data_IF_086196691822
#
_entry.id   IF_086196691822
#
_cell.length_a   1.000
_cell.length_b   1.000
_cell.length_c   1.000
_cell.angle_alpha   90.00
_cell.angle_beta   90.00
_cell.angle_gamma   90.00
#
_symmetry.space_group_name_H-M   'P 1'
#
loop_
_entity.id
_entity.type
_entity.pdbx_description
1 polymer ?
#
# COMPACT_ATOMS: atom_id res chain seq x y z
N UNK A 1 -27.57 36.54 -8.60
CA UNK A 1 -27.27 35.44 -8.30
C UNK A 1 -26.80 34.64 -9.03
N UNK A 2 -25.92 33.76 -9.25
CA UNK A 2 -25.16 33.16 -9.95
C UNK A 2 -25.82 31.44 -9.92
N UNK A 3 -26.40 30.80 -11.14
CA UNK A 3 -26.92 29.61 -10.91
C UNK A 3 -26.42 28.62 -10.00
N UNK A 4 -26.72 27.87 -9.22
CA UNK A 4 -25.92 26.73 -9.14
C UNK A 4 -26.01 25.94 -9.34
N UNK A 5 -24.81 25.53 -10.02
CA UNK A 5 -25.03 24.28 -11.30
C UNK A 5 -25.47 23.09 -9.89
N UNK A 6 -26.04 21.97 -11.05
CA UNK A 6 -26.42 21.33 -10.12
C UNK A 6 -25.28 20.33 -10.36
N UNK A 7 -25.07 18.89 -9.65
CA UNK A 7 -24.16 18.16 -9.12
C UNK A 7 -23.93 17.46 -10.58
N UNK A 8 -24.64 16.93 -11.27
CA UNK A 8 -23.94 16.12 -12.40
C UNK A 8 -23.61 16.97 -13.40
N UNK A 9 -24.18 18.23 -13.60
CA UNK A 9 -23.29 19.05 -14.21
C UNK A 9 -21.53 19.62 -13.95
N UNK A 10 -21.66 19.71 -12.23
CA UNK A 10 -20.57 19.53 -11.71
C UNK A 10 -19.87 18.85 -12.29
N UNK A 11 -20.01 17.67 -11.83
CA UNK A 11 -19.44 15.82 -11.74
C UNK A 11 -18.73 15.92 -13.53
N UNK A 12 -19.42 16.38 -14.33
CA UNK A 12 -19.34 16.75 -15.84
C UNK A 12 -18.82 17.79 -16.10
N UNK A 13 -18.14 18.48 -15.50
CA UNK A 13 -16.97 19.87 -15.51
C UNK A 13 -16.02 18.95 -15.04
N UNK A 14 -15.60 18.60 -14.04
CA UNK A 14 -14.85 18.10 -13.18
C UNK A 14 -13.92 16.91 -13.76
N UNK A 15 -14.82 15.94 -14.51
CA UNK A 15 -14.42 15.24 -15.49
C UNK A 15 -13.86 15.57 -16.66
N UNK A 16 -14.54 16.76 -17.33
CA UNK A 16 -13.80 17.61 -18.36
C UNK A 16 -12.05 17.57 -18.21
N UNK A 17 -12.25 18.31 -16.95
CA UNK A 17 -11.11 19.28 -16.54
C UNK A 17 -10.05 17.97 -16.36
N UNK A 18 -10.51 17.04 -15.37
CA UNK A 18 -9.01 15.68 -14.80
C UNK A 18 -9.00 15.10 -16.42
N UNK A 19 -9.56 14.81 -17.66
CA UNK A 19 -9.57 14.54 -18.65
C UNK A 19 -8.52 15.38 -19.60
N UNK A 20 -8.56 16.27 -19.49
CA UNK A 20 -8.00 17.65 -20.03
C UNK A 20 -6.25 17.57 -19.56
N UNK A 21 -6.11 17.43 -17.78
CA UNK A 21 -4.94 17.50 -17.29
C UNK A 21 -4.15 16.11 -16.98
N UNK A 22 -4.31 15.22 -17.16
CA UNK A 22 -4.48 13.77 -16.76
C UNK A 22 -2.87 13.70 -16.97
N UNK A 23 -2.20 13.90 -18.13
CA UNK A 23 -1.33 13.50 -17.96
C UNK A 23 -0.40 14.70 -17.32
N UNK A 24 -0.41 16.13 -17.45
CA UNK A 24 0.27 16.98 -16.88
C UNK A 24 0.22 16.32 -14.75
N UNK A 25 -0.94 16.05 -14.57
CA UNK A 25 -0.95 15.37 -13.15
C UNK A 25 -0.07 14.03 -13.01
N UNK A 26 0.06 13.36 -13.88
CA UNK A 26 1.07 12.02 -13.81
C UNK A 26 1.95 12.62 -13.57
N UNK A 27 2.70 13.28 -14.50
CA UNK A 27 3.95 13.59 -14.38
C UNK A 27 4.49 14.29 -13.30
N UNK A 28 3.58 15.50 -12.94
CA UNK A 28 3.76 16.00 -11.05
C UNK A 28 3.72 15.11 -10.36
N UNK A 29 2.92 13.69 -10.54
CA UNK A 29 2.81 12.99 -9.10
C UNK A 29 3.70 11.55 -9.61
N UNK A 30 4.84 11.68 -10.55
CA UNK A 30 5.96 10.73 -10.81
C UNK A 30 7.03 11.06 -9.87
N UNK A 31 7.49 9.77 -8.90
CA UNK A 31 7.67 10.02 -7.67
C UNK A 31 8.97 8.81 -8.00
N UNK A 32 10.50 9.58 -6.99
CA UNK A 32 11.51 9.12 -7.32
C UNK A 32 11.63 7.96 -6.37
N UNK A 33 12.77 6.99 -6.68
CA UNK A 33 12.66 6.05 -5.57
C UNK A 33 12.96 6.01 -4.56
N UNK A 34 13.78 7.41 -4.48
CA UNK A 34 14.15 7.53 -2.64
C UNK A 34 12.31 8.12 -2.28
N UNK A 35 11.36 8.78 -3.04
CA UNK A 35 10.30 9.42 -2.02
C UNK A 35 9.30 8.33 -2.40
N UNK A 36 9.57 7.10 -2.99
CA UNK A 36 8.57 6.22 -2.91
C UNK A 36 9.07 5.04 -1.29
N UNK A 37 10.51 5.17 -1.29
CA UNK A 37 10.78 4.08 -0.42
C UNK A 37 10.42 5.23 0.93
N UNK A 38 10.36 6.69 1.02
CA UNK A 38 10.35 7.36 2.01
C UNK A 38 8.38 7.31 2.73
N UNK A 39 7.71 6.61 1.89
CA UNK A 39 6.45 6.68 1.53
C UNK A 39 6.14 5.05 2.84
N UNK A 40 6.75 4.27 2.71
CA UNK A 40 7.43 3.06 3.31
C UNK A 40 7.38 3.03 4.75
N UNK A 41 8.12 4.15 4.65
CA UNK A 41 8.88 4.76 6.50
C UNK A 41 7.79 3.98 7.70
N UNK A 42 8.68 3.65 8.44
CA UNK A 42 7.67 3.28 9.89
C UNK A 42 7.90 4.22 11.17
N UNK A 43 8.46 5.21 10.30
CA UNK A 43 8.59 6.74 11.53
C UNK A 43 7.38 7.52 11.23
N UNK A 44 6.74 7.12 10.25
CA UNK A 44 5.42 8.17 9.79
C UNK A 44 5.09 8.30 11.01
N UNK A 45 4.36 9.44 11.38
CA UNK A 45 3.14 9.98 12.82
C UNK A 45 1.74 9.12 11.94
N UNK A 46 1.38 8.87 11.20
CA UNK A 46 0.02 7.80 10.76
C UNK A 46 0.53 6.69 11.45
N UNK A 47 1.62 6.01 10.88
CA UNK A 47 2.07 4.94 10.94
C UNK A 47 2.26 4.46 12.07
N UNK A 48 3.19 5.01 13.11
CA UNK A 48 2.84 4.80 14.60
C UNK A 48 1.75 5.06 15.42
N UNK A 49 1.07 5.89 15.31
CA UNK A 49 -0.42 6.19 16.09
C UNK A 49 -1.54 4.72 15.54
N UNK A 50 -1.18 4.18 14.36
CA UNK A 50 -1.79 2.92 13.76
C UNK A 50 -1.44 1.82 14.48
N UNK A 51 0.09 1.16 14.26
CA UNK A 51 0.83 0.53 15.26
C UNK A 51 0.59 0.12 16.75
N UNK A 52 0.51 1.37 17.45
CA UNK A 52 0.26 2.04 18.62
C UNK A 52 -1.62 1.12 19.28
N UNK A 53 -2.13 1.59 17.98
CA UNK A 53 -3.66 1.09 18.69
C UNK A 53 -3.81 -0.30 17.99
N UNK A 54 -2.97 -0.71 17.27
CA UNK A 54 -2.86 -2.56 17.28
C UNK A 54 -2.02 -3.08 18.13
N UNK A 55 -1.78 -2.25 18.74
CA UNK A 55 -0.92 -3.08 19.86
C UNK A 55 -1.05 -2.92 21.56
N UNK A 56 -2.07 -1.77 21.74
CA UNK A 56 -2.31 -1.60 23.17
C UNK A 56 -2.59 -2.14 24.09
N UNK A 57 -3.01 -3.49 23.64
CA UNK A 57 -3.55 -4.46 24.33
C UNK A 57 -2.34 -6.07 24.57
N UNK A 58 -1.09 -5.71 24.00
CA UNK A 58 0.54 -6.12 24.00
C UNK A 58 1.70 -5.50 24.46
N UNK A 59 1.09 -4.41 25.59
CA UNK A 59 1.91 -3.48 26.76
C UNK A 59 2.52 -4.49 27.44
N UNK A 60 3.91 -4.80 27.45
CA UNK A 60 4.93 -4.36 26.20
C UNK A 60 4.65 -5.02 24.83
N UNK A 61 4.89 -4.62 23.73
CA UNK A 61 5.29 -5.68 22.56
C UNK A 61 6.09 -6.41 22.09
N UNK A 62 6.06 -7.50 22.21
CA UNK A 62 7.42 -8.42 21.80
C UNK A 62 6.68 -8.75 20.10
N UNK A 63 7.91 -8.27 19.64
CA UNK A 63 7.65 -9.14 18.17
C UNK A 63 7.65 -10.45 17.71
N UNK A 64 8.65 -11.22 18.52
CA UNK A 64 8.66 -12.49 18.88
C UNK A 64 7.28 -13.35 19.24
N UNK A 65 6.90 -12.92 20.02
CA UNK A 65 5.16 -13.58 19.65
C UNK A 65 4.09 -12.85 19.64
N UNK A 66 3.91 -11.67 19.60
CA UNK A 66 2.59 -11.26 19.07
C UNK A 66 2.85 -10.35 17.92
N UNK A 67 3.84 -10.83 16.95
CA UNK A 67 4.06 -10.26 16.03
C UNK A 67 2.69 -10.66 14.54
N UNK A 68 2.34 -11.53 14.77
CA UNK A 68 1.30 -12.16 13.65
C UNK A 68 0.01 -11.69 14.18
N UNK A 69 -0.50 -11.55 15.88
CA UNK A 69 -1.28 -10.95 15.89
C UNK A 69 -1.85 -9.70 15.66
N UNK A 70 -0.32 -8.91 15.89
CA UNK A 70 -0.89 -7.45 15.59
C UNK A 70 -0.61 -7.08 14.07
N UNK A 71 0.21 -8.28 12.71
CA UNK A 71 -0.26 -7.95 11.17
C UNK A 71 -1.42 -8.33 10.77
N UNK A 72 -2.07 -9.36 11.31
CA UNK A 72 -3.21 -9.63 11.18
C UNK A 72 -4.48 -8.02 11.35
N UNK A 73 -4.52 -7.29 12.30
CA UNK A 73 -4.70 -6.35 12.70
C UNK A 73 -4.63 -4.90 11.92
N UNK A 74 -3.36 -5.16 11.20
CA UNK A 74 -2.83 -4.28 10.14
C UNK A 74 -3.37 -4.84 9.01
N UNK A 75 -3.39 -5.86 8.31
CA UNK A 75 -4.23 -6.46 7.11
C UNK A 75 -5.46 -6.44 7.64
N UNK A 76 -5.99 -6.28 8.53
CA UNK A 76 -7.46 -6.31 8.66
C UNK A 76 -7.71 -4.80 8.09
N UNK A 77 -7.07 -3.63 8.75
CA UNK A 77 -7.40 -2.23 8.84
C UNK A 77 -7.51 -2.38 7.46
N UNK A 78 -5.99 -3.01 6.39
CA UNK A 78 -5.47 -3.05 4.61
C UNK A 78 -7.22 -3.04 4.19
N UNK A 79 -7.67 -4.52 4.68
CA UNK A 79 -8.92 -4.75 3.90
C UNK A 79 -9.96 -4.06 3.99
N UNK A 80 -10.21 -2.81 4.76
CA UNK A 80 -11.58 -2.34 5.02
C UNK A 80 -11.78 -1.34 4.22
N UNK A 81 -10.09 -0.51 3.70
CA UNK A 81 -10.42 0.31 2.92
C UNK A 81 -10.45 -0.20 1.49
N UNK A 82 -11.66 0.23 0.59
CA UNK A 82 -11.78 0.00 -0.45
C UNK A 82 -10.79 0.22 -1.57
N UNK A 83 -10.71 -0.85 -2.81
CA UNK A 83 -9.67 -0.02 -3.86
C UNK A 83 -10.23 0.27 -4.94
N UNK A 84 -9.95 1.23 -4.92
CA UNK A 84 -9.92 2.00 -6.38
C UNK A 84 -9.13 2.39 -7.39
N UNK A 85 -9.58 2.81 -8.92
CA UNK A 85 -8.61 2.78 -9.46
C UNK A 85 -8.68 4.42 -10.14
N UNK A 86 -7.60 5.61 -10.42
CA UNK A 86 -7.73 6.21 -10.78
C UNK A 86 -7.49 6.37 -12.71
N UNK A 87 -8.02 7.20 -13.01
CA UNK A 87 -7.84 7.20 -14.34
C UNK A 87 -6.41 7.65 -15.23
N UNK A 88 -5.76 8.15 -13.66
CA UNK A 88 -3.92 8.54 -14.14
C UNK A 88 -3.33 8.39 -13.04
N UNK A 89 -1.96 8.80 -12.91
CA UNK A 89 -1.11 8.50 -11.81
C UNK A 89 -1.43 9.11 -10.80
N UNK A 90 -1.74 8.50 -9.32
CA UNK A 90 -2.03 9.90 -8.62
C UNK A 90 -1.72 8.80 -7.12
N UNK A 91 -0.87 9.40 -6.35
CA UNK A 91 -0.45 9.01 -4.94
C UNK A 91 -1.67 9.47 -3.63
N UNK A 92 -2.27 9.08 -3.25
CA UNK A 92 -2.95 9.52 -1.56
C UNK A 92 -2.11 9.29 -0.20
N UNK A 93 -2.29 10.91 0.43
CA UNK A 93 -1.70 10.30 1.93
C UNK A 93 -2.36 9.34 2.23
N UNK A 94 -1.49 9.06 3.81
CA UNK A 94 -2.60 8.18 4.36
C UNK A 94 -3.45 8.32 4.98
N UNK A 95 -3.34 10.08 5.86
CA UNK A 95 -4.59 10.63 6.19
C UNK A 95 -5.72 10.89 5.43
N UNK A 96 -5.55 11.19 4.01
CA UNK A 96 -6.68 11.24 2.82
C UNK A 96 -7.27 9.67 2.84
N UNK A 97 -6.37 8.48 2.73
CA UNK A 97 -7.09 7.16 2.88
C UNK A 97 -7.66 6.95 3.77
N UNK A 98 -7.18 7.33 4.95
CA UNK A 98 -7.78 7.36 6.29
C UNK A 98 -9.84 7.98 6.21
N UNK A 99 -8.80 9.02 5.69
CA UNK A 99 -10.53 9.79 5.85
C UNK A 99 -11.62 9.42 4.82
N UNK A 100 -11.47 9.19 3.67
CA UNK A 100 -11.82 8.76 2.38
C UNK A 100 -12.18 7.46 2.59
N UNK A 101 -11.48 6.30 3.24
CA UNK A 101 -11.60 4.67 3.49
C UNK A 101 -11.66 4.50 1.84
N UNK A 102 -10.94 4.73 0.80
CA UNK A 102 -10.51 4.49 -0.47
C UNK A 102 -8.72 4.41 -0.85
N UNK A 103 -8.52 3.79 -1.60
CA UNK A 103 -6.85 3.33 -1.87
C UNK A 103 -6.70 2.68 -3.26
N UNK A 104 -5.86 3.54 -4.27
CA UNK A 104 -5.13 2.33 -5.04
C UNK A 104 -4.54 0.73 -4.47
N UNK A 105 -4.49 -0.19 -5.11
CA UNK A 105 -4.10 -1.71 -4.48
C UNK A 105 -2.39 -0.77 -4.16
N UNK A 106 -1.94 0.27 -5.03
CA UNK A 106 -0.35 0.33 -4.65
C UNK A 106 -0.28 1.13 -3.06
N UNK A 107 -1.29 1.99 -3.13
CA UNK A 107 -1.31 3.10 -1.61
C UNK A 107 -1.61 2.42 -0.62
N UNK A 108 -2.66 0.78 -0.79
CA UNK A 108 -2.96 -0.20 0.56
C UNK A 108 -1.50 -1.14 0.86
N UNK A 109 -0.36 -1.43 -0.91
CA UNK A 109 0.68 -2.08 -0.50
C UNK A 109 1.13 -1.17 0.81
N UNK A 110 1.90 -0.02 0.16
CA UNK A 110 2.85 0.66 0.62
C UNK A 110 2.09 1.17 2.04
N UNK A 111 1.09 1.47 2.69
CA UNK A 111 0.73 1.47 3.81
C UNK A 111 0.82 0.45 4.61
N UNK A 112 0.15 -0.99 4.34
CA UNK A 112 0.40 -2.37 4.47
C UNK A 112 2.00 -2.65 5.33
N UNK A 113 3.10 -2.50 3.60
CA UNK A 113 4.57 -2.24 3.91
C UNK A 113 4.97 -1.46 5.19
N UNK A 114 4.77 -0.39 5.69
CA UNK A 114 5.01 0.57 6.41
C UNK A 114 4.21 -0.01 7.94
N UNK A 115 3.00 -0.35 7.53
CA UNK A 115 2.80 -0.90 9.16
C UNK A 115 3.54 -2.05 9.94
N UNK A 116 3.99 -3.22 8.65
CA UNK A 116 4.86 -4.01 9.33
C UNK A 116 5.90 -3.91 9.56
N UNK A 117 6.38 -3.10 8.93
CA UNK A 117 7.81 -2.58 9.12
C UNK A 117 7.91 -1.71 10.57
N UNK A 118 6.69 -1.08 11.28
CA UNK A 118 6.59 -0.40 12.26
C UNK A 118 6.35 -1.29 13.46
N UNK A 119 5.39 -2.46 13.13
CA UNK A 119 5.88 -3.55 13.99
C UNK A 119 7.18 -4.86 13.94
N UNK A 120 8.10 -4.27 13.35
CA UNK A 120 9.38 -4.10 13.47
C UNK A 120 9.95 -5.98 12.63
N UNK A 121 9.17 -6.14 11.28
CA UNK A 121 9.20 -6.79 10.40
C UNK A 121 10.25 -6.54 9.56
N UNK A 122 11.62 -6.83 10.07
CA UNK A 122 12.25 -6.41 8.77
C UNK A 122 12.76 -6.84 7.11
N UNK A 123 11.76 -7.82 6.96
CA UNK A 123 11.67 -8.07 5.51
C UNK A 123 10.17 -7.81 4.92
N UNK A 124 9.67 -7.34 5.27
CA UNK A 124 8.25 -6.20 4.78
C UNK A 124 8.86 -5.83 4.00
N UNK A 125 8.17 -5.71 2.71
CA UNK A 125 8.55 -5.48 1.87
C UNK A 125 7.16 -5.07 0.37
N UNK A 126 6.93 -4.31 -0.45
CA UNK A 126 6.09 -4.09 -1.47
C UNK A 126 6.85 -4.74 -2.42
N UNK A 127 6.22 -5.57 -3.25
CA UNK A 127 6.47 -6.66 -4.57
C UNK A 127 5.63 -5.92 -5.92
N UNK A 128 6.33 -5.44 -7.28
CA UNK A 128 5.71 -5.11 -8.20
C UNK A 128 5.91 -6.64 -9.38
N UNK A 129 4.66 -7.15 -9.45
CA UNK A 129 5.04 -8.23 -10.81
C UNK A 129 4.93 -7.01 -11.71
N UNK A 130 5.49 -8.01 -12.89
CA UNK A 130 5.68 -7.65 -14.41
C UNK A 130 4.23 -7.05 -14.92
N UNK A 131 3.49 -7.95 -14.61
CA UNK A 131 2.03 -7.17 -14.45
C UNK A 131 1.55 -5.73 -13.83
N UNK A 132 2.77 -5.11 -13.09
CA UNK A 132 2.07 -3.89 -12.65
C UNK A 132 1.60 -4.29 -11.50
N UNK A 133 0.81 -5.38 -10.77
CA UNK A 133 0.21 -5.67 -9.72
C UNK A 133 1.64 -5.42 -8.27
N UNK A 134 0.99 -4.88 -7.75
CA UNK A 134 1.30 -5.11 -5.90
C UNK A 134 0.78 -5.77 -4.88
N UNK A 135 2.15 -6.21 -4.11
CA UNK A 135 2.03 -7.30 -3.39
C UNK A 135 2.56 -6.96 -2.06
N UNK A 136 2.16 -7.40 -0.49
CA UNK A 136 3.14 -7.14 0.21
C UNK A 136 3.74 -8.55 0.88
N UNK A 137 4.72 -8.74 0.91
CA UNK A 137 5.84 -9.92 1.49
C UNK A 137 6.50 -9.47 2.68
N UNK A 138 6.04 -10.65 3.56
CA UNK A 138 6.99 -10.56 4.36
C UNK A 138 7.29 -12.30 5.24
N UNK A 139 7.87 -12.87 6.22
CA UNK A 139 8.15 -13.88 6.41
C UNK A 139 7.68 -13.76 8.57
N UNK A 140 7.36 -14.87 8.80
CA UNK A 140 7.29 -15.48 10.10
C UNK A 140 7.46 -16.28 10.44
N UNK A 141 8.58 -16.58 11.17
CA UNK A 141 8.76 -17.94 11.96
C UNK A 141 9.75 -19.03 10.90
N UNK A 142 9.82 -18.12 9.54
CA UNK A 142 10.34 -19.11 8.67
C UNK A 142 9.66 -19.29 7.92
N UNK A 143 8.27 -19.00 7.62
CA UNK A 143 7.24 -19.23 6.64
C UNK A 143 6.78 -17.61 6.04
N UNK A 144 6.22 -17.58 4.54
CA UNK A 144 6.90 -16.56 3.58
C UNK A 144 4.80 -16.41 3.75
N UNK A 145 4.76 -14.88 3.83
CA UNK A 145 3.59 -14.66 3.67
C UNK A 145 3.62 -13.13 2.40
N UNK A 146 1.99 -13.73 1.53
CA UNK A 146 2.12 -12.80 0.49
C UNK A 146 0.49 -12.31 0.88
N UNK A 147 0.68 -11.07 0.82
CA UNK A 147 -0.52 -10.52 1.13
C UNK A 147 -1.57 -9.60 -0.28
N UNK A 148 -2.34 -9.57 -0.79
CA UNK A 148 -2.63 -9.19 -2.13
C UNK A 148 -3.64 -7.76 -1.51
N UNK A 149 -3.19 -6.74 -1.84
CA UNK A 149 -3.74 -5.79 -1.58
C UNK A 149 -5.47 -5.11 -2.35
N UNK A 150 -5.42 -5.88 -3.56
CA UNK A 150 -6.73 -6.12 -4.66
C UNK A 150 -7.76 -6.61 -3.88
N UNK A 151 -7.84 -7.97 -3.32
CA UNK A 151 -8.64 -8.73 -3.08
C UNK A 151 -8.74 -8.82 -1.70
N UNK A 152 -7.22 -8.13 -0.68
CA UNK A 152 -7.41 -8.72 0.91
C UNK A 152 -7.01 -10.16 1.20
N UNK A 153 -6.41 -10.95 0.19
CA UNK A 153 -5.88 -12.24 0.02
C UNK A 153 -4.75 -12.31 1.06
N UNK A 154 -5.12 -13.50 1.51
CA UNK A 154 -3.32 -13.79 2.36
C UNK A 154 -3.13 -14.95 2.16
N UNK A 155 -1.58 -15.07 1.12
CA UNK A 155 -1.28 -16.76 0.74
C UNK A 155 0.13 -16.84 1.19
N UNK A 156 0.25 -18.51 2.07
CA UNK A 156 1.10 -18.51 2.57
C UNK A 156 1.95 -19.72 2.30
N UNK A 157 3.21 -19.71 2.86
CA UNK A 157 3.88 -21.01 2.15
C UNK A 157 4.14 -20.79 0.78
N UNK A 158 4.18 -22.09 -0.11
CA UNK A 158 4.18 -22.35 -1.07
C UNK A 158 3.36 -22.29 -2.00
N UNK A 159 2.18 -21.20 -1.79
CA UNK A 159 0.63 -20.62 -2.49
C UNK A 159 1.67 -19.12 -2.74
N UNK A 160 1.92 -18.45 -1.95
CA UNK A 160 2.46 -16.96 -1.89
C UNK A 160 3.92 -17.19 -2.94
N UNK A 161 4.80 -18.85 -3.55
CA UNK A 161 6.05 -18.88 -3.75
C UNK A 161 5.53 -19.12 -5.06
N UNK A 162 4.27 -19.96 -5.65
CA UNK A 162 3.95 -20.16 -6.77
C UNK A 162 2.78 -18.92 -7.61
N UNK A 163 2.05 -17.71 -6.83
CA UNK A 163 1.99 -16.89 -7.25
C UNK A 163 3.50 -15.62 -8.14
N UNK A 164 4.63 -15.70 -7.68
CA UNK A 164 5.85 -14.65 -7.71
C UNK A 164 5.90 -15.62 -9.11
N UNK A 165 6.00 -16.94 -9.04
CA UNK A 165 6.12 -17.56 -10.39
C UNK A 165 5.75 -17.81 -11.38
N UNK A 166 4.38 -17.38 -11.54
CA UNK A 166 3.59 -17.35 -12.66
C UNK A 166 3.29 -15.98 -12.64
N UNK A 167 3.74 -15.00 -12.28
CA UNK A 167 3.46 -13.59 -12.46
C UNK A 167 4.95 -12.89 -11.85
N UNK A 168 6.12 -12.87 -12.27
CA UNK A 168 7.29 -12.65 -11.95
C UNK A 168 7.38 -11.55 -11.40
N UNK A 169 8.49 -11.10 -10.36
CA UNK A 169 8.74 -9.53 -9.64
C UNK A 169 9.41 -8.56 -10.55
N UNK A 170 8.98 -8.02 -11.24
CA UNK A 170 9.59 -6.75 -11.93
C UNK A 170 10.72 -5.81 -10.67
N UNK A 171 10.06 -5.34 -9.43
CA UNK A 171 11.07 -4.73 -8.39
C UNK A 171 10.12 -4.58 -7.60
N UNK A 172 11.20 -4.70 -6.21
CA UNK A 172 10.87 -4.74 -4.93
C UNK A 172 11.21 -3.46 -4.36
N UNK A 173 10.53 -2.81 -3.35
CA UNK A 173 10.75 -2.02 -2.39
C UNK A 173 10.55 -2.25 -1.24
N UNK A 174 11.10 -1.52 0.10
CA UNK A 174 10.57 -1.13 1.51
C UNK A 174 11.62 0.00 1.41
N UNK A 175 11.44 0.72 3.31
CA UNK A 175 12.16 2.11 3.69
C UNK A 175 13.70 1.72 3.25
N UNK A 176 14.11 0.60 3.36
CA UNK A 176 15.73 0.42 3.22
C UNK A 176 16.62 -0.33 2.32
N UNK A 177 15.96 -0.64 0.99
CA UNK A 177 16.24 -1.49 0.01
C UNK A 177 14.98 -1.41 -1.36
N UNK A 178 16.06 -1.37 -2.72
CA UNK A 178 15.23 -0.98 -3.62
C UNK A 178 15.82 -2.10 -4.37
N UNK A 179 15.28 -3.26 -5.28
CA UNK A 179 16.20 -3.75 -5.99
C UNK A 179 14.95 -3.86 -7.77
N UNK A 180 15.53 -4.27 -8.41
CA UNK A 180 14.47 -4.26 -9.80
C UNK A 180 15.61 -5.69 -10.21
N UNK A 181 14.75 -6.22 -10.89
CA UNK A 181 14.74 -7.44 -11.46
C UNK A 181 14.79 -7.78 -12.85
N UNK A 182 14.23 -6.57 -13.89
CA UNK A 182 13.70 -6.23 -15.49
C UNK A 182 15.63 -6.06 -15.89
N UNK A 183 16.45 -6.22 -15.51
CA UNK A 183 17.79 -6.22 -16.33
C UNK A 183 18.81 -6.81 -16.07
N UNK A 184 18.30 -8.27 -15.75
CA UNK A 184 18.84 -9.33 -15.37
C UNK A 184 18.22 -10.77 -16.72
#
# INVERSE_FOLDING_TARGET
>A
MADELDAETKLSIYKLVLNRYKDFISEKESRSISEIRQRVSPYNDFVRRLRDSFTSDMAPYDHRSQFMAAAERAMDYVRRIRTCEFAFTFWMDFPEIERLRIATAMDKAILLAALLRSLESEDARVLVTRRGRPLVRFSWSGTPYMFIPESGSLLVGDDASKLVSDDPVSYCFSDLVYENYEET
#
